data_IF_548622276619
#
_entry.id   IF_548622276619
#
_cell.length_a   1.000
_cell.length_b   1.000
_cell.length_c   1.000
_cell.angle_alpha   90.00
_cell.angle_beta   90.00
_cell.angle_gamma   90.00
#
_symmetry.space_group_name_H-M   'P 1'
#
loop_
_entity.id
_entity.type
_entity.pdbx_description
1 polymer ?
#
# COMPACT_ATOMS: atom_id res chain seq x y z
N UNK A 1 8.14 11.62 -30.00
CA UNK A 1 8.04 9.77 -30.39
C UNK A 1 6.77 9.32 -30.26
N UNK A 2 7.07 7.79 -30.95
CA UNK A 2 5.60 7.34 -30.86
C UNK A 2 5.51 6.99 -28.82
N UNK A 3 3.95 6.46 -28.88
CA UNK A 3 3.81 6.09 -27.45
C UNK A 3 3.79 4.87 -27.59
N UNK A 4 4.39 4.49 -26.49
CA UNK A 4 4.70 2.99 -25.85
C UNK A 4 3.69 2.19 -25.64
N UNK A 5 3.20 1.34 -26.03
CA UNK A 5 2.05 0.46 -25.55
C UNK A 5 2.41 -1.28 -25.74
N UNK A 6 2.49 -1.34 -24.33
CA UNK A 6 2.39 -3.14 -23.77
C UNK A 6 0.91 -3.78 -23.67
N UNK A 7 0.79 -4.90 -24.51
CA UNK A 7 -0.49 -5.50 -24.76
C UNK A 7 -0.57 -6.64 -23.46
N UNK A 8 -0.96 -6.45 -22.96
CA UNK A 8 -1.26 -7.69 -21.39
C UNK A 8 -2.50 -8.54 -21.55
N UNK A 9 -2.31 -10.02 -21.74
CA UNK A 9 -3.09 -10.87 -21.87
C UNK A 9 -3.79 -11.19 -21.03
N UNK A 10 -5.07 -11.43 -21.52
CA UNK A 10 -6.31 -11.40 -20.25
C UNK A 10 -7.22 -12.40 -21.40
N UNK A 11 -7.48 -13.67 -20.26
CA UNK A 11 -7.64 -14.98 -21.45
C UNK A 11 -7.59 -15.00 -22.88
N UNK A 12 -8.62 -14.40 -23.57
CA UNK A 12 -8.94 -14.22 -24.70
C UNK A 12 -8.31 -12.77 -25.55
N UNK A 13 -8.30 -12.28 -25.37
CA UNK A 13 -8.01 -10.78 -25.64
C UNK A 13 -7.08 -9.85 -24.80
N UNK A 14 -6.34 -8.86 -25.17
CA UNK A 14 -5.32 -8.01 -24.69
C UNK A 14 -6.09 -6.93 -24.23
N UNK A 15 -5.57 -6.51 -22.99
CA UNK A 15 -5.64 -4.99 -22.29
C UNK A 15 -4.50 -4.51 -22.95
N UNK A 16 -4.84 -3.57 -23.67
CA UNK A 16 -3.59 -1.85 -24.33
C UNK A 16 -2.68 -1.26 -23.02
N UNK A 17 -2.31 -1.24 -22.53
CA UNK A 17 -1.37 -0.14 -21.47
C UNK A 17 -0.65 0.75 -22.06
N UNK A 18 -0.93 2.37 -22.19
CA UNK A 18 0.42 3.39 -22.28
C UNK A 18 1.10 3.18 -21.30
N UNK A 19 2.48 2.96 -21.35
CA UNK A 19 3.95 3.32 -20.62
C UNK A 19 3.94 4.88 -20.23
N UNK A 20 3.60 5.59 -19.26
CA UNK A 20 4.40 6.74 -18.68
C UNK A 20 5.27 6.36 -18.17
N UNK A 21 6.37 7.55 -18.43
CA UNK A 21 7.71 7.69 -17.64
C UNK A 21 7.78 8.72 -16.56
N UNK A 22 7.96 8.56 -15.47
CA UNK A 22 7.89 9.73 -14.63
C UNK A 22 9.41 9.61 -14.09
N UNK A 23 10.58 10.85 -14.05
CA UNK A 23 11.35 10.40 -13.25
C UNK A 23 11.57 11.28 -12.29
N UNK A 24 12.13 10.32 -10.92
CA UNK A 24 12.05 10.87 -9.05
C UNK A 24 13.45 10.99 -9.09
N UNK A 25 14.07 12.05 -8.97
CA UNK A 25 15.43 12.49 -9.02
C UNK A 25 16.35 11.03 -9.82
N UNK A 26 16.87 10.41 -9.33
CA UNK A 26 17.58 9.18 -10.05
C UNK A 26 16.78 8.28 -10.64
N UNK A 27 15.69 8.02 -10.08
CA UNK A 27 14.49 6.39 -10.07
C UNK A 27 13.50 7.21 -11.42
N UNK A 28 13.41 6.12 -12.26
CA UNK A 28 12.35 6.43 -13.37
C UNK A 28 11.20 5.18 -13.08
N UNK A 29 9.84 5.80 -12.72
CA UNK A 29 8.64 5.04 -12.35
C UNK A 29 8.33 4.92 -13.47
N UNK A 30 7.82 3.49 -13.71
CA UNK A 30 7.08 3.00 -15.51
C UNK A 30 5.85 2.59 -14.85
N UNK A 31 4.18 3.59 -15.30
CA UNK A 31 3.44 4.01 -15.02
C UNK A 31 2.65 3.15 -16.62
N UNK A 32 1.45 2.26 -16.16
CA UNK A 32 0.66 1.64 -16.68
C UNK A 32 -0.30 2.41 -16.80
N UNK A 33 -1.19 2.51 -17.74
CA UNK A 33 -2.51 3.23 -18.48
C UNK A 33 -3.63 2.72 -19.32
N UNK A 34 -4.44 2.02 -19.21
CA UNK A 34 -5.26 1.60 -19.78
C UNK A 34 -6.46 2.60 -20.54
N UNK A 35 -6.41 3.91 -20.29
CA UNK A 35 -7.45 4.98 -20.26
C UNK A 35 -6.67 5.41 -21.76
N UNK A 36 -7.46 4.25 -22.67
CA UNK A 36 -6.87 4.66 -24.09
C UNK A 36 -7.97 4.11 -24.87
N UNK A 37 -7.97 4.69 -26.05
CA UNK A 37 -9.37 4.02 -27.53
C UNK A 37 -9.42 2.43 -27.99
N UNK A 38 -7.92 2.11 -27.57
CA UNK A 38 -7.80 0.48 -27.95
C UNK A 38 -8.83 -0.55 -27.30
N UNK A 39 -8.84 0.16 -26.03
CA UNK A 39 -9.42 -0.73 -25.10
C UNK A 39 -11.26 -0.39 -24.70
N UNK A 40 -11.84 -1.60 -24.49
CA UNK A 40 -13.23 -1.28 -24.20
C UNK A 40 -13.33 -0.22 -23.13
N UNK A 41 -14.82 0.32 -23.13
CA UNK A 41 -15.03 0.95 -22.03
C UNK A 41 -14.94 0.78 -20.93
N UNK A 42 -15.08 -0.65 -20.45
CA UNK A 42 -15.02 -1.39 -19.23
C UNK A 42 -13.40 -1.62 -18.65
N UNK A 43 -12.28 -1.69 -19.66
CA UNK A 43 -11.09 -2.51 -19.37
C UNK A 43 -9.84 -0.65 -19.60
N UNK A 44 -10.81 0.36 -19.56
CA UNK A 44 -10.56 1.60 -19.71
C UNK A 44 -10.38 2.13 -18.18
N UNK A 45 -11.40 2.05 -17.61
CA UNK A 45 -11.66 1.89 -16.03
C UNK A 45 -10.69 1.51 -15.67
N UNK A 46 -9.84 0.54 -15.74
CA UNK A 46 -8.70 -0.55 -14.72
C UNK A 46 -8.42 0.31 -13.97
N UNK A 47 -7.42 1.27 -14.31
CA UNK A 47 -6.47 2.17 -13.94
C UNK A 47 -6.66 3.57 -13.22
N UNK A 48 -8.46 3.86 -13.00
CA UNK A 48 -8.85 4.97 -13.02
C UNK A 48 -8.87 4.74 -11.55
N UNK A 49 -8.63 4.60 -10.95
CA UNK A 49 -8.82 4.66 -9.10
C UNK A 49 -8.44 3.34 -8.35
N UNK A 50 -7.42 3.75 -7.86
CA UNK A 50 -6.52 2.97 -6.84
C UNK A 50 -7.61 2.07 -5.80
N UNK A 51 -7.02 0.96 -6.02
CA UNK A 51 -8.26 -0.36 -5.05
C UNK A 51 -9.57 0.35 -5.52
N UNK A 52 -9.73 0.57 -5.98
CA UNK A 52 -11.81 0.96 -6.78
C UNK A 52 -12.01 -0.07 -7.66
N UNK A 53 -13.69 0.03 -7.69
CA UNK A 53 -14.50 -1.37 -8.20
C UNK A 53 -14.15 -2.66 -7.50
N UNK A 54 -14.73 -3.77 -7.77
CA UNK A 54 -14.95 -5.10 -7.54
C UNK A 54 -13.68 -5.93 -7.01
N UNK A 55 -14.10 -7.07 -6.72
CA UNK A 55 -12.87 -8.56 -7.19
C UNK A 55 -12.46 -8.39 -8.15
N UNK A 56 -13.31 -8.70 -9.20
CA UNK A 56 -12.75 -8.55 -10.64
C UNK A 56 -11.82 -7.42 -11.30
N UNK A 57 -11.96 -6.28 -10.72
CA UNK A 57 -11.61 -5.01 -11.47
C UNK A 57 -10.06 -5.33 -10.55
N UNK A 58 -10.21 -5.73 -9.23
CA UNK A 58 -8.77 -5.61 -8.24
C UNK A 58 -8.39 -6.86 -8.89
N UNK A 59 -8.57 -8.14 -9.46
CA UNK A 59 -7.88 -8.97 -10.29
C UNK A 59 -7.09 -8.58 -11.29
N UNK A 60 -7.96 -7.73 -12.12
CA UNK A 60 -7.26 -7.05 -13.34
C UNK A 60 -6.12 -6.34 -13.00
N UNK A 61 -6.34 -5.04 -12.03
CA UNK A 61 -5.56 -4.40 -11.91
C UNK A 61 -3.91 -5.42 -11.23
N UNK A 62 -4.13 -6.58 -10.76
CA UNK A 62 -3.20 -7.17 -10.27
C UNK A 62 -2.23 -7.65 -12.05
N UNK A 63 -3.10 -8.42 -12.56
CA UNK A 63 -2.55 -8.89 -13.54
C UNK A 63 -1.94 -7.81 -14.53
N UNK A 64 -2.49 -6.73 -14.44
CA UNK A 64 -1.73 -5.15 -15.11
C UNK A 64 -0.32 -4.78 -14.06
N UNK A 65 -0.77 -5.03 -13.12
CA UNK A 65 0.48 -4.47 -12.70
C UNK A 65 1.99 -5.85 -12.64
N UNK A 66 1.26 -6.86 -12.30
CA UNK A 66 2.65 -8.31 -12.06
C UNK A 66 3.01 -8.49 -13.84
N UNK A 67 2.19 -9.13 -13.96
CA UNK A 67 2.07 -9.53 -15.72
C UNK A 67 2.23 -8.45 -17.14
N UNK A 68 2.16 -7.07 -17.14
CA UNK A 68 2.22 -5.75 -17.51
C UNK A 68 3.26 -5.07 -17.21
N UNK A 69 3.80 -5.52 -15.81
CA UNK A 69 5.20 -4.88 -15.16
C UNK A 69 6.09 -5.63 -15.91
N UNK A 70 6.32 -6.47 -15.86
CA UNK A 70 7.19 -7.75 -16.56
C UNK A 70 6.96 -7.21 -17.66
N UNK A 71 6.45 -7.65 -18.97
CA UNK A 71 6.31 -7.08 -20.39
C UNK A 71 6.78 -5.94 -20.45
N UNK A 72 6.51 -4.69 -19.60
CA UNK A 72 6.83 -3.52 -20.12
C UNK A 72 8.54 -3.55 -19.91
N UNK A 73 9.09 -4.16 -18.68
CA UNK A 73 10.55 -4.39 -18.50
C UNK A 73 11.42 -4.61 -19.70
N UNK A 74 10.36 -5.98 -20.55
CA UNK A 74 11.35 -6.75 -21.20
C UNK A 74 11.13 -5.73 -22.67
N UNK A 75 9.79 -5.40 -22.65
CA UNK A 75 9.61 -4.15 -23.81
C UNK A 75 10.59 -2.92 -24.17
N UNK A 76 10.71 -2.75 -22.59
CA UNK A 76 12.49 -1.48 -22.70
C UNK A 76 13.52 -2.14 -22.64
N UNK A 77 13.72 -3.36 -22.78
CA UNK A 77 15.31 -4.08 -22.65
C UNK A 77 15.80 -3.93 -21.25
N UNK A 78 14.95 -3.79 -20.40
CA UNK A 78 15.52 -3.86 -19.07
C UNK A 78 15.23 -5.46 -18.15
N UNK A 79 16.89 -5.36 -17.62
CA UNK A 79 16.68 -6.60 -17.25
C UNK A 79 17.13 -6.42 -15.41
N UNK A 80 16.60 -7.29 -15.09
CA UNK A 80 17.04 -7.51 -13.34
C UNK A 80 17.87 -8.32 -12.88
N UNK A 81 18.48 -7.96 -11.74
CA UNK A 81 18.67 -9.43 -11.15
C UNK A 81 18.03 -10.07 -9.83
N UNK A 82 17.27 -8.97 -9.62
CA UNK A 82 16.31 -8.73 -8.41
C UNK A 82 15.13 -8.45 -8.00
N UNK A 83 13.88 -8.90 -8.08
CA UNK A 83 12.71 -8.23 -8.45
C UNK A 83 11.33 -8.52 -6.73
N UNK A 84 10.97 -7.13 -6.41
CA UNK A 84 10.36 -7.14 -5.00
C UNK A 84 9.58 -6.94 -5.50
N UNK A 85 8.54 -7.83 -5.04
CA UNK A 85 7.22 -7.23 -4.50
C UNK A 85 6.92 -6.95 -3.38
N UNK A 86 6.44 -5.63 -3.82
CA UNK A 86 5.56 -4.82 -2.24
C UNK A 86 4.51 -5.20 -2.37
N UNK A 87 3.66 -5.25 -1.58
CA UNK A 87 2.41 -6.63 -1.32
C UNK A 87 2.31 -7.41 -2.17
N UNK A 88 1.30 -8.32 -1.69
CA UNK A 88 0.35 -10.01 -2.60
C UNK A 88 0.32 -9.18 -3.84
N UNK A 89 -0.04 -7.95 -4.47
CA UNK A 89 -0.74 -7.41 -5.37
C UNK A 89 0.16 -7.48 -6.50
N UNK A 90 1.54 -7.15 -6.23
CA UNK A 90 2.43 -7.26 -6.94
C UNK A 90 2.62 -8.49 -7.54
N UNK A 91 2.71 -9.94 -7.17
CA UNK A 91 3.27 -11.31 -7.06
C UNK A 91 2.82 -12.16 -8.49
N UNK A 92 1.93 -11.68 -9.16
CA UNK A 92 2.10 -12.15 -10.38
C UNK A 92 3.16 -12.13 -11.45
N UNK A 93 4.28 -11.06 -11.04
CA UNK A 93 5.64 -10.85 -11.81
C UNK A 93 6.07 -11.94 -11.69
N UNK A 94 5.94 -13.40 -10.83
CA UNK A 94 6.79 -14.02 -10.53
C UNK A 94 5.87 -15.09 -11.66
N UNK A 95 4.33 -15.05 -12.26
CA UNK A 95 3.81 -16.36 -13.19
C UNK A 95 4.70 -15.81 -14.57
N UNK A 96 4.79 -14.51 -14.54
CA UNK A 96 5.33 -14.22 -15.90
C UNK A 96 6.73 -14.32 -16.34
N UNK A 97 7.28 -14.23 -15.15
CA UNK A 97 9.20 -14.68 -14.60
C UNK A 97 9.06 -16.54 -15.48
N UNK A 98 8.13 -17.15 -14.28
CA UNK A 98 8.11 -18.60 -14.61
C UNK A 98 7.51 -18.90 -16.02
N UNK A 99 6.84 -18.47 -17.03
CA UNK A 99 6.83 -18.52 -18.31
C UNK A 99 7.94 -18.44 -19.30
N UNK A 100 8.45 -16.99 -18.98
CA UNK A 100 9.66 -16.84 -19.34
C UNK A 100 10.60 -17.49 -19.75
N UNK A 101 11.05 -18.34 -18.27
CA UNK A 101 11.92 -19.08 -18.03
C UNK A 101 11.56 -20.76 -19.48
N UNK A 102 10.63 -21.03 -19.20
CA UNK A 102 9.93 -22.17 -19.62
C UNK A 102 10.25 -21.97 -20.64
N UNK A 103 9.71 -20.94 -21.60
CA UNK A 103 10.19 -20.25 -23.05
C UNK A 103 11.30 -20.82 -23.69
N UNK A 104 12.65 -20.44 -22.27
CA UNK A 104 13.47 -20.36 -22.68
C UNK A 104 13.84 -22.14 -23.05
N UNK A 105 13.59 -22.98 -21.92
CA UNK A 105 13.56 -24.43 -22.58
C UNK A 105 13.78 -24.56 -21.27
N UNK A 106 13.82 -23.92 -19.78
CA UNK A 106 13.79 -24.65 -18.49
C UNK A 106 12.63 -25.38 -18.21
N UNK A 107 12.74 -26.40 -17.40
CA UNK A 107 11.46 -27.34 -16.88
C UNK A 107 11.01 -26.34 -15.77
N UNK A 108 9.58 -27.01 -15.07
CA UNK A 108 9.00 -25.50 -14.34
C UNK A 108 9.57 -25.60 -13.12
N UNK A 109 10.38 -26.63 -12.55
CA UNK A 109 11.01 -27.09 -11.26
C UNK A 109 12.28 -26.31 -11.20
N UNK A 110 13.11 -26.18 -11.90
CA UNK A 110 14.26 -25.33 -12.86
C UNK A 110 13.79 -23.54 -12.91
N UNK A 111 12.48 -23.32 -13.63
CA UNK A 111 12.29 -22.08 -13.61
C UNK A 111 11.73 -21.43 -12.17
N UNK A 112 11.08 -21.62 -11.73
CA UNK A 112 10.02 -21.73 -10.01
C UNK A 112 11.72 -21.34 -8.80
N UNK A 113 12.82 -22.13 -8.72
CA UNK A 113 14.04 -21.62 -8.20
C UNK A 113 14.44 -20.34 -8.74
N UNK A 114 14.49 -20.42 -10.12
CA UNK A 114 15.73 -19.13 -10.63
C UNK A 114 14.65 -18.00 -9.89
N UNK A 115 13.27 -18.08 -9.83
CA UNK A 115 12.34 -17.37 -9.99
C UNK A 115 12.02 -16.79 -8.14
N UNK A 116 12.55 -17.80 -7.30
CA UNK A 116 12.37 -17.74 -6.04
C UNK A 116 13.70 -16.69 -5.71
N UNK A 117 14.72 -17.37 -6.09
CA UNK A 117 16.23 -17.19 -5.84
C UNK A 117 16.54 -15.50 -6.25
N UNK A 118 15.78 -14.78 -7.02
CA UNK A 118 15.68 -13.68 -7.27
C UNK A 118 14.78 -13.00 -6.60
N UNK A 119 13.73 -13.59 -6.11
CA UNK A 119 12.21 -12.39 -5.38
C UNK A 119 12.36 -12.11 -3.87
N UNK A 120 12.03 -11.15 -3.62
CA UNK A 120 11.58 -10.55 -2.72
C UNK A 120 10.56 -10.01 -2.02
N UNK A 121 9.11 -10.51 -1.08
CA UNK A 121 8.23 -10.20 -0.67
C UNK A 121 8.01 -9.41 0.27
N UNK A 122 7.68 -8.44 0.11
CA UNK A 122 7.68 -7.28 1.84
C UNK A 122 6.17 -7.15 2.03
N UNK A 123 5.82 -7.68 3.04
CA UNK A 123 4.56 -8.02 3.65
C UNK A 123 3.97 -6.88 4.26
N UNK A 124 2.88 -5.80 4.23
CA UNK A 124 2.61 -4.48 4.88
C UNK A 124 1.24 -4.68 5.65
N UNK A 125 0.59 -6.16 5.22
CA UNK A 125 -0.79 -6.22 6.12
C UNK A 125 -0.49 -7.32 7.39
N UNK A 126 -1.45 -6.52 8.39
CA UNK A 126 -0.79 -7.15 9.55
C UNK A 126 -2.04 -8.21 9.69
N UNK A 127 -2.92 -8.79 9.19
CA UNK A 127 -3.94 -8.90 9.10
C UNK A 127 -4.44 -10.37 8.15
N UNK A 128 -4.45 -11.65 8.23
CA UNK A 128 -5.10 -12.13 7.02
C UNK A 128 -6.64 -11.95 6.14
N UNK A 129 -7.19 -11.38 6.92
CA UNK A 129 -8.29 -10.54 6.30
C UNK A 129 -8.05 -9.62 5.43
N UNK A 130 -7.28 -8.95 5.53
CA UNK A 130 -6.67 -8.11 4.85
C UNK A 130 -5.79 -8.19 3.61
N UNK A 131 -5.40 -9.53 3.14
CA UNK A 131 -5.05 -9.51 1.97
C UNK A 131 -5.82 -9.83 0.95
N UNK A 132 -5.31 -10.32 -0.65
CA UNK A 132 -5.92 -10.24 -1.70
C UNK A 132 -6.87 -11.90 -1.81
N UNK A 133 -7.57 -12.04 -1.87
CA UNK A 133 -8.16 -13.84 -2.09
C UNK A 133 -8.90 -13.76 -2.93
N UNK A 134 -8.73 -14.70 -3.91
CA UNK A 134 -9.77 -14.52 -5.78
C UNK A 134 -10.17 -16.08 -5.58
N UNK A 135 -11.61 -16.05 -5.49
CA UNK A 135 -11.76 -17.59 -6.04
C UNK A 135 -11.51 -18.08 -7.22
N UNK A 136 -12.08 -19.33 -7.38
CA UNK A 136 -11.14 -20.11 -8.57
C UNK A 136 -12.15 -19.36 -9.56
N UNK A 137 -13.26 -19.67 -9.58
CA UNK A 137 -13.98 -19.30 -11.16
C UNK A 137 -13.26 -18.14 -11.71
N UNK A 138 -13.26 -17.09 -10.65
CA UNK A 138 -12.93 -15.89 -11.58
C UNK A 138 -11.25 -15.85 -11.34
N UNK A 139 -10.61 -16.21 -10.36
CA UNK A 139 -9.32 -16.72 -11.07
C UNK A 139 -8.86 -17.51 -11.91
N UNK A 140 -9.67 -18.38 -12.40
CA UNK A 140 -9.54 -19.28 -13.42
C UNK A 140 -9.89 -18.42 -15.05
N UNK A 141 -11.01 -17.70 -14.74
CA UNK A 141 -11.00 -16.66 -15.83
C UNK A 141 -10.48 -15.63 -16.75
N UNK A 142 -9.08 -15.81 -16.11
CA UNK A 142 -7.70 -14.78 -16.45
C UNK A 142 -6.84 -15.48 -16.48
N UNK A 143 -6.12 -16.54 -15.80
CA UNK A 143 -5.39 -17.33 -15.51
C UNK A 143 -5.01 -18.56 -15.65
N UNK A 144 -6.12 -18.81 -16.68
CA UNK A 144 -6.74 -20.47 -17.21
C UNK A 144 -5.43 -20.45 -17.94
N UNK A 145 -5.28 -19.95 -19.03
CA UNK A 145 -4.18 -20.21 -19.93
C UNK A 145 -2.48 -20.40 -19.39
N UNK A 146 -2.19 -19.62 -18.73
CA UNK A 146 -0.89 -19.56 -17.64
C UNK A 146 -0.42 -21.06 -17.27
N UNK A 147 -1.11 -22.47 -16.92
CA UNK A 147 -0.46 -23.17 -16.28
C UNK A 147 0.38 -23.80 -17.47
N UNK A 148 -0.32 -23.89 -18.83
CA UNK A 148 0.07 -24.67 -19.59
C UNK A 148 1.24 -24.21 -20.68
N UNK A 149 1.55 -23.21 -19.90
CA UNK A 149 2.85 -22.02 -20.74
C UNK A 149 4.06 -22.05 -19.29
N UNK A 150 3.33 -22.64 -17.96
CA UNK A 150 4.08 -22.87 -16.79
C UNK A 150 5.14 -24.35 -17.03
N UNK A 151 4.44 -25.39 -17.74
CA UNK A 151 4.54 -26.86 -17.72
C UNK A 151 4.19 -27.25 -16.87
N UNK A 152 2.60 -27.30 -15.97
CA UNK A 152 2.14 -27.42 -14.63
C UNK A 152 0.63 -27.90 -14.81
N UNK A 153 -0.10 -28.47 -14.09
CA UNK A 153 -1.73 -28.16 -13.74
C UNK A 153 -2.33 -26.87 -13.58
N UNK A 154 -3.44 -26.99 -13.71
CA UNK A 154 -4.20 -26.26 -13.09
C UNK A 154 -4.32 -26.17 -11.79
N UNK A 155 -4.63 -27.18 -11.18
CA UNK A 155 -4.44 -27.75 -9.53
C UNK A 155 -2.88 -27.52 -8.94
N UNK A 156 -1.75 -27.29 -9.57
CA UNK A 156 -0.47 -26.95 -9.33
C UNK A 156 -0.43 -25.59 -9.01
N UNK A 157 -1.20 -24.57 -9.99
CA UNK A 157 -1.06 -23.06 -9.79
C UNK A 157 -1.51 -22.80 -8.94
N UNK A 158 -3.32 -23.24 -8.30
CA UNK A 158 -3.76 -23.18 -7.41
C UNK A 158 -3.21 -23.15 -5.76
N UNK A 159 -2.36 -24.55 -6.11
CA UNK A 159 -1.72 -24.62 -4.53
C UNK A 159 -0.74 -24.01 -4.78
N UNK A 160 0.02 -23.61 -5.44
CA UNK A 160 1.01 -22.28 -4.96
C UNK A 160 -0.09 -20.77 -4.33
N UNK A 161 -1.01 -20.92 -4.02
CA UNK A 161 -2.00 -19.75 -3.62
C UNK A 161 -2.56 -20.54 -1.96
N UNK A 162 -2.51 -21.39 -1.95
CA UNK A 162 -3.04 -22.07 -0.44
C UNK A 162 -2.54 -22.54 0.19
N UNK A 163 -2.63 -22.13 1.43
CA UNK A 163 -2.62 -22.87 2.73
C UNK A 163 -2.05 -24.09 2.87
N UNK A 164 -3.00 -25.09 2.44
CA UNK A 164 -3.13 -26.22 2.40
C UNK A 164 -3.47 -26.49 0.83
N UNK A 165 -2.00 -26.93 -0.10
CA UNK A 165 -2.06 -27.60 -1.18
C UNK A 165 -3.62 -29.01 -1.25
N UNK A 166 -3.85 -29.11 -2.30
CA UNK A 166 -4.92 -29.63 -2.14
C UNK A 166 -6.44 -29.81 -1.83
N UNK A 167 -6.67 -28.35 -0.97
CA UNK A 167 -8.06 -28.21 -0.43
C UNK A 167 -8.39 -27.20 -1.47
N UNK A 168 -9.15 -27.48 -2.26
CA UNK A 168 -10.22 -27.06 -3.37
C UNK A 168 -11.17 -25.91 -2.47
N UNK A 169 -11.67 -26.30 -1.44
CA UNK A 169 -12.16 -24.70 -0.79
C UNK A 169 -11.48 -23.87 -0.52
N UNK A 170 -10.27 -23.87 -0.08
CA UNK A 170 -9.47 -22.77 -0.33
C UNK A 170 -8.98 -21.77 -1.82
N UNK A 171 -9.53 -20.23 -1.80
CA UNK A 171 -9.09 -19.66 -2.53
C UNK A 171 -7.63 -19.17 -2.37
N UNK A 172 -7.18 -18.66 -3.81
CA UNK A 172 -6.16 -18.46 -4.06
C UNK A 172 -5.53 -16.42 -3.51
N UNK A 173 -4.58 -16.95 -2.93
CA UNK A 173 -4.06 -16.07 -1.82
C UNK A 173 -2.97 -15.51 -2.65
N UNK A 174 -3.26 -14.21 -2.60
CA UNK A 174 -1.75 -13.36 -3.22
C UNK A 174 -0.68 -13.56 -2.38
N UNK A 175 -0.90 -13.55 -1.39
CA UNK A 175 0.57 -13.20 -0.44
C UNK A 175 0.77 -14.36 0.25
N UNK A 176 0.47 -15.66 -0.20
CA UNK A 176 0.26 -17.22 0.38
C UNK A 176 1.40 -17.43 -1.22
N UNK A 177 0.72 -16.80 -2.72
CA UNK A 177 1.69 -17.42 -3.47
C UNK A 177 3.14 -16.47 -3.77
N UNK A 178 2.90 -15.30 -2.92
CA UNK A 178 4.30 -14.44 -2.79
C UNK A 178 5.08 -14.90 -2.28
N UNK A 179 4.99 -15.60 -0.83
CA UNK A 179 5.62 -16.22 0.30
C UNK A 179 6.25 -17.51 -1.13
N UNK A 180 5.35 -18.33 -1.46
CA UNK A 180 5.75 -19.63 -2.14
C UNK A 180 6.46 -19.11 -3.15
N UNK A 181 6.87 -17.98 -3.75
CA UNK A 181 7.53 -17.80 -5.17
C UNK A 181 8.63 -16.75 -4.79
N UNK A 182 8.88 -16.40 -3.58
CA UNK A 182 10.14 -15.74 -3.17
C UNK A 182 10.87 -16.19 -2.33
N UNK A 183 12.33 -16.29 -2.37
CA UNK A 183 13.12 -17.12 -1.04
C UNK A 183 12.91 -15.75 0.03
N UNK A 184 13.02 -14.61 -0.21
CA UNK A 184 12.60 -13.55 1.37
C UNK A 184 11.49 -13.05 1.45
N UNK A 185 11.19 -12.97 2.67
CA UNK A 185 9.95 -12.69 3.12
C UNK A 185 10.53 -11.49 4.38
N UNK A 186 9.70 -10.32 3.74
CA UNK A 186 10.15 -9.83 4.93
C UNK A 186 8.27 -8.59 5.87
N UNK A 187 8.41 -8.71 6.81
CA UNK A 187 7.33 -7.34 7.47
C UNK A 187 8.10 -5.95 7.85
N UNK A 188 7.77 -4.73 7.76
CA UNK A 188 7.97 -3.86 8.08
C UNK A 188 8.59 -2.80 8.83
N UNK A 189 8.66 -4.09 10.13
CA UNK A 189 8.74 -3.64 11.49
C UNK A 189 9.41 -4.97 12.53
N UNK A 190 10.32 -5.18 13.79
CA UNK A 190 10.09 -6.04 14.32
C UNK A 190 8.77 -6.80 14.72
N UNK A 191 8.29 -5.69 14.84
CA UNK A 191 6.64 -6.63 15.99
C UNK A 191 5.65 -6.98 14.47
N UNK A 192 5.79 -6.01 13.37
CA UNK A 192 5.05 -6.72 12.07
C UNK A 192 5.92 -7.98 11.31
N UNK A 193 7.45 -8.10 11.70
CA UNK A 193 7.97 -9.63 11.39
C UNK A 193 7.09 -10.61 12.11
N UNK A 194 7.38 -10.87 13.51
CA UNK A 194 6.82 -11.58 14.00
C UNK A 194 5.02 -11.88 13.80
N UNK A 195 4.74 -11.15 14.12
CA UNK A 195 3.22 -11.27 13.38
C UNK A 195 3.06 -12.02 12.21
N UNK A 196 4.02 -11.67 11.00
CA UNK A 196 3.95 -12.38 9.79
C UNK A 196 4.81 -13.49 9.74
N UNK A 197 5.64 -14.26 10.56
CA UNK A 197 5.94 -15.48 11.12
C UNK A 197 4.65 -16.23 11.37
N UNK A 198 3.80 -15.87 12.54
CA UNK A 198 2.89 -16.43 12.81
C UNK A 198 1.40 -16.46 11.37
N UNK A 199 1.42 -15.59 11.31
CA UNK A 199 0.33 -15.50 9.93
C UNK A 199 0.72 -16.05 8.87
N UNK A 200 2.02 -16.36 8.45
CA UNK A 200 2.47 -17.34 7.14
C UNK A 200 2.94 -18.58 7.69
N UNK A 201 3.02 -19.33 8.93
CA UNK A 201 3.26 -20.33 9.55
C UNK A 201 2.97 -21.54 8.82
N UNK A 202 1.47 -21.82 8.51
CA UNK A 202 1.11 -22.67 7.56
C UNK A 202 2.18 -23.05 6.78
N UNK A 203 2.41 -22.08 5.72
CA UNK A 203 2.92 -22.53 4.26
C UNK A 203 4.52 -22.98 4.75
N UNK A 204 5.12 -22.78 5.83
CA UNK A 204 6.49 -23.74 5.89
C UNK A 204 5.90 -25.02 7.15
N UNK A 205 5.16 -25.97 6.66
CA UNK A 205 4.74 -27.10 7.65
C UNK A 205 6.47 -27.72 8.25
N UNK A 206 5.99 -27.88 9.44
CA UNK A 206 7.26 -28.72 10.51
C UNK A 206 8.38 -27.42 10.90
N UNK A 207 7.87 -26.29 10.86
CA UNK A 207 9.04 -24.97 11.37
C UNK A 207 8.04 -24.25 12.52
N UNK A 208 8.66 -23.84 13.36
CA UNK A 208 8.87 -22.84 14.21
C UNK A 208 8.38 -21.95 13.29
N UNK A 209 7.32 -21.23 13.83
CA UNK A 209 6.94 -19.18 13.20
C UNK A 209 8.22 -18.62 12.96
N UNK A 210 9.70 -18.50 14.43
CA UNK A 210 10.60 -18.06 14.28
C UNK A 210 11.40 -18.71 13.45
N UNK A 211 11.45 -19.84 12.78
CA UNK A 211 12.59 -20.77 12.14
C UNK A 211 12.11 -20.13 10.65
N UNK A 212 10.96 -20.01 10.30
CA UNK A 212 10.46 -19.25 8.63
C UNK A 212 11.67 -18.53 8.42
N UNK A 213 10.85 -18.26 6.74
CA UNK A 213 12.38 -17.46 5.57
C UNK A 213 11.24 -15.98 6.50
N UNK A 214 10.79 -15.50 7.29
CA UNK A 214 10.24 -14.14 7.12
C UNK A 214 11.15 -13.37 8.37
N UNK A 215 11.36 -12.62 7.88
CA UNK A 215 12.55 -11.55 8.51
C UNK A 215 11.73 -9.95 8.77
N UNK A 216 12.52 -9.44 8.85
CA UNK A 216 11.50 -7.78 8.98
C UNK A 216 12.99 -6.56 8.38
N UNK A 217 12.21 -5.46 7.78
CA UNK A 217 13.24 -4.65 7.72
C UNK A 217 12.08 -3.73 8.15
N UNK A 218 12.80 -2.56 9.04
CA UNK A 218 12.02 -1.34 9.41
C UNK A 218 11.94 -0.07 8.42
N UNK A 219 10.04 0.31 8.06
CA UNK A 219 10.37 1.22 7.42
C UNK A 219 10.67 2.39 7.45
N UNK A 220 11.66 3.41 6.83
CA UNK A 220 12.26 4.30 6.93
C UNK A 220 10.90 5.65 7.44
N UNK A 221 11.54 7.11 7.53
CA UNK A 221 10.28 7.89 7.25
C UNK A 221 11.58 9.08 6.54
N UNK A 222 10.47 9.08 5.02
CA UNK A 222 11.06 10.02 4.24
C UNK A 222 10.75 11.47 5.23
N UNK A 223 11.97 12.47 5.61
CA UNK A 223 11.09 13.54 6.37
C UNK A 223 10.75 14.56 5.38
N UNK A 224 11.21 15.15 4.24
CA UNK A 224 11.19 16.01 3.37
C UNK A 224 10.21 16.06 2.43
N UNK A 225 8.76 14.65 2.41
CA UNK A 225 7.76 14.24 2.52
C UNK A 225 6.66 14.51 3.28
N UNK A 226 7.28 14.30 4.44
CA UNK A 226 6.37 14.54 6.15
C UNK A 226 6.29 15.23 7.09
N UNK A 227 7.98 16.16 6.82
CA UNK A 227 7.96 17.47 7.56
C UNK A 227 7.26 18.33 6.71
N UNK A 228 6.40 19.31 7.75
CA UNK A 228 6.02 20.60 7.07
C UNK A 228 6.59 21.46 6.88
N UNK A 229 6.54 22.78 5.93
CA UNK A 229 8.04 23.86 5.64
C UNK A 229 8.10 24.67 6.68
N UNK A 230 7.27 24.54 7.81
CA UNK A 230 7.28 24.89 8.97
C UNK A 230 8.35 24.54 9.73
N UNK A 231 7.84 23.45 9.75
CA UNK A 231 8.75 22.66 10.09
C UNK A 231 10.46 23.05 10.22
N UNK A 232 10.61 22.35 8.36
CA UNK A 232 12.16 22.64 7.96
C UNK A 232 12.51 23.70 8.21
N UNK A 233 11.46 25.10 8.08
CA UNK A 233 12.10 26.38 8.24
C UNK A 233 12.95 26.34 9.80
N UNK A 234 12.16 25.83 10.94
CA UNK A 234 12.38 26.15 12.54
C UNK A 234 13.94 25.32 12.79
N UNK A 235 14.14 24.08 11.87
CA UNK A 235 15.17 23.15 11.95
C UNK A 235 16.30 23.13 11.25
N UNK A 236 15.89 24.26 9.68
CA UNK A 236 17.13 24.94 9.25
C UNK A 236 17.46 26.20 9.96
N UNK A 237 17.11 26.53 10.87
CA UNK A 237 17.59 27.46 11.81
C UNK A 237 18.20 27.18 13.18
N UNK A 238 17.74 26.24 13.57
CA UNK A 238 18.57 25.87 14.78
C UNK A 238 18.81 24.43 15.17
N UNK A 239 19.13 24.12 14.08
CA UNK A 239 20.13 22.21 13.48
C UNK A 239 21.33 22.63 12.56
N UNK A 240 21.91 21.44 13.03
CA UNK A 240 23.21 21.45 12.36
C UNK A 240 22.57 21.38 10.30
N UNK A 241 23.47 21.65 9.43
CA UNK A 241 23.24 22.12 8.33
C UNK A 241 23.28 20.91 7.51
N UNK A 242 23.66 19.70 7.68
CA UNK A 242 23.02 18.46 7.61
C UNK A 242 21.71 17.47 7.76
N UNK A 243 21.13 18.29 8.66
CA UNK A 243 19.92 17.96 9.15
C UNK A 243 19.05 17.23 8.35
N UNK A 244 19.12 18.42 7.08
CA UNK A 244 17.61 18.16 6.16
C UNK A 244 18.02 16.80 5.28
N UNK A 245 19.38 16.37 5.43
CA UNK A 245 19.84 15.22 4.60
C UNK A 245 19.88 13.77 5.33
N UNK A 246 20.24 13.71 6.85
CA UNK A 246 20.78 12.81 7.51
C UNK A 246 20.35 12.96 8.83
N UNK A 247 18.73 12.43 9.39
CA UNK A 247 18.16 12.44 10.50
C UNK A 247 18.69 11.11 11.26
N UNK A 248 19.28 10.01 11.13
CA UNK A 248 19.28 9.04 11.51
C UNK A 248 20.30 9.29 12.64
N UNK A 249 21.26 10.34 12.64
CA UNK A 249 22.28 10.38 13.97
C UNK A 249 21.20 10.96 15.41
N UNK A 250 20.88 10.39 16.33
CA UNK A 250 19.58 10.90 17.33
C UNK A 250 20.27 12.01 18.02
N UNK A 251 21.08 12.38 18.37
CA UNK A 251 22.58 13.25 19.04
C UNK A 251 21.62 14.55 18.02
N UNK A 252 21.49 14.60 16.74
CA UNK A 252 21.26 15.89 16.27
C UNK A 252 20.06 16.41 16.80
N UNK A 253 19.12 15.75 17.08
CA UNK A 253 17.51 15.93 17.94
C UNK A 253 17.57 16.94 19.17
N UNK A 254 18.54 16.53 19.81
CA UNK A 254 18.86 16.93 20.37
C UNK A 254 19.57 18.93 20.77
N UNK A 255 19.12 19.32 19.75
CA UNK A 255 19.55 20.44 19.07
C UNK A 255 17.81 21.23 19.49
N UNK A 256 16.48 20.72 19.43
CA UNK A 256 15.62 21.30 19.87
C UNK A 256 15.40 21.53 21.48
N UNK A 257 16.17 21.06 22.08
CA UNK A 257 16.17 21.47 23.69
C UNK A 257 16.72 23.19 23.53
N UNK A 258 17.29 23.92 22.41
CA UNK A 258 17.84 24.70 22.64
C UNK A 258 16.81 25.95 21.84
N UNK A 259 15.50 25.29 21.12
CA UNK A 259 14.51 26.40 20.57
C UNK A 259 13.55 26.61 22.05
N UNK A 260 13.24 28.00 21.95
CA UNK A 260 12.02 28.01 22.64
C UNK A 260 10.80 27.75 22.92
N UNK A 261 10.09 27.55 23.50
CA UNK A 261 8.84 27.06 23.71
C UNK A 261 8.03 27.51 23.21
N UNK A 262 8.15 29.38 22.97
CA UNK A 262 7.31 30.36 22.06
C UNK A 262 7.52 29.88 20.50
N UNK A 263 8.93 29.70 20.61
CA UNK A 263 8.99 29.20 18.82
C UNK A 263 8.43 28.16 18.49
N UNK A 264 8.67 27.08 19.02
CA UNK A 264 7.37 25.79 19.03
C UNK A 264 6.62 25.97 18.86
N UNK A 265 5.66 26.94 20.14
CA UNK A 265 4.13 26.45 19.89
C UNK A 265 3.75 27.29 18.94
N UNK A 266 4.70 28.73 18.43
CA UNK A 266 4.40 29.43 17.91
C UNK A 266 4.24 29.14 15.76
N UNK A 267 5.11 28.04 15.92
CA UNK A 267 5.01 27.35 14.16
C UNK A 267 3.78 25.84 14.34
N UNK A 268 3.59 25.29 15.83
CA UNK A 268 2.72 24.67 15.62
C UNK A 268 0.88 25.16 15.62
N UNK A 269 0.85 26.16 16.14
CA UNK A 269 -0.18 27.08 15.90
C UNK A 269 -0.83 27.72 14.50
N UNK A 270 0.52 28.01 13.58
CA UNK A 270 0.55 28.43 11.80
C UNK A 270 -0.23 27.15 12.01
N UNK A 271 0.38 26.22 11.57
CA UNK A 271 0.34 24.77 11.04
C UNK A 271 -1.60 24.35 11.19
N UNK A 272 -1.59 24.65 12.37
CA UNK A 272 -3.09 24.39 13.03
C UNK A 272 -4.00 24.98 12.43
N UNK A 273 -3.66 26.32 12.58
CA UNK A 273 -4.43 27.39 12.12
C UNK A 273 -4.70 26.57 10.08
N UNK A 274 -3.87 26.62 9.66
CA UNK A 274 -3.66 25.88 8.15
C UNK A 274 -4.86 24.44 8.55
N UNK A 275 -4.59 23.93 9.23
CA UNK A 275 -5.71 22.85 9.17
C UNK A 275 -7.08 23.12 9.68
N UNK A 276 -7.40 24.16 10.33
CA UNK A 276 -8.82 24.23 10.91
C UNK A 276 -9.37 25.06 9.09
N UNK A 277 -8.76 26.20 8.53
CA UNK A 277 -8.72 26.76 7.48
C UNK A 277 -9.04 25.68 6.39
N UNK A 278 -8.55 24.64 6.18
CA UNK A 278 -8.17 23.56 5.42
C UNK A 278 -10.18 22.47 5.25
N UNK A 279 -9.81 22.34 6.69
CA UNK A 279 -11.26 21.71 7.23
C UNK A 279 -12.66 22.46 7.18
N UNK A 280 -12.47 24.02 7.19
CA UNK A 280 -13.99 24.97 7.29
C UNK A 280 -13.69 24.68 5.56
N UNK A 281 -13.01 25.32 4.80
CA UNK A 281 -13.02 24.96 3.09
C UNK A 281 -13.79 23.71 3.00
N UNK A 282 -13.17 22.92 3.21
CA UNK A 282 -13.55 21.26 2.81
C UNK A 282 -15.12 21.03 3.24
N UNK A 283 -15.43 21.46 4.24
CA UNK A 283 -16.93 21.26 5.08
C UNK A 283 -17.80 21.97 4.03
N UNK A 284 -17.41 23.50 4.09
CA UNK A 284 -18.49 23.77 3.03
C UNK A 284 -18.24 23.49 1.38
N UNK A 285 -17.41 23.02 0.99
CA UNK A 285 -17.57 22.47 -0.34
C UNK A 285 -18.88 21.40 -0.83
N UNK A 286 -18.03 20.24 0.87
CA UNK A 286 -18.80 19.26 0.79
C UNK A 286 -20.00 19.29 1.03
N UNK A 287 -20.45 20.51 2.04
CA UNK A 287 -22.17 20.67 2.23
C UNK A 287 -23.33 20.49 1.37
N UNK A 288 -22.47 21.73 -0.02
CA UNK A 288 -23.45 21.87 -0.82
C UNK A 288 -23.82 20.84 -1.78
N UNK A 289 -23.07 19.44 -1.57
CA UNK A 289 -23.02 18.50 -2.20
C UNK A 289 -24.14 17.46 -1.45
N UNK A 290 -24.29 17.49 -0.22
CA UNK A 290 -24.65 16.40 0.90
C UNK A 290 -26.04 16.57 1.33
N UNK A 291 -26.78 18.04 0.78
CA UNK A 291 -27.80 18.54 0.88
C UNK A 291 -28.41 18.32 2.85
N UNK A 292 -27.59 18.67 3.74
CA UNK A 292 -27.90 18.64 5.16
C UNK A 292 -28.01 20.10 5.56
N UNK A 293 -28.68 20.38 6.75
CA UNK A 293 -28.83 21.77 7.28
C UNK A 293 -27.75 22.59 7.38
N UNK A 294 -28.06 23.83 6.86
CA UNK A 294 -26.59 24.83 6.96
C UNK A 294 -26.63 25.57 8.22
N UNK A 295 -27.86 25.49 9.17
CA UNK A 295 -27.41 26.04 10.51
C UNK A 295 -26.57 24.67 11.57
N UNK A 296 -26.76 23.78 10.72
CA UNK A 296 -25.73 23.36 11.87
C UNK A 296 -24.05 23.24 11.78
N UNK A 297 -23.88 23.41 10.25
CA UNK A 297 -22.77 23.35 10.15
C UNK A 297 -21.98 24.71 10.21
N UNK A 298 -22.50 26.34 10.09
CA UNK A 298 -22.36 27.52 10.62
C UNK A 298 -21.92 27.53 11.79
N UNK A 299 -23.05 26.54 13.08
CA UNK A 299 -22.65 26.38 14.44
C UNK A 299 -21.44 25.49 14.94
N UNK A 300 -21.59 24.12 13.95
CA UNK A 300 -19.94 23.04 14.25
C UNK A 300 -18.91 24.08 13.89
N UNK A 301 -18.64 25.15 12.91
CA UNK A 301 -17.43 25.63 12.18
C UNK A 301 -17.24 26.47 13.11
N UNK A 302 -18.00 27.25 13.64
CA UNK A 302 -18.12 28.50 14.71
C UNK A 302 -17.46 27.74 15.84
N UNK A 303 -17.84 27.22 16.15
CA UNK A 303 -17.21 26.22 17.85
C UNK A 303 -15.67 25.94 17.56
N UNK A 304 -15.29 25.64 16.24
CA UNK A 304 -14.14 25.63 16.11
C UNK A 304 -12.94 26.66 16.46
N UNK A 305 -12.31 26.01 18.13
CA UNK A 305 -11.39 26.36 18.82
C UNK A 305 -9.98 26.53 18.79
N UNK A 306 -9.25 27.31 17.93
CA UNK A 306 -7.92 26.95 17.81
C UNK A 306 -6.80 26.26 18.82
N UNK A 307 -7.15 26.90 20.03
CA UNK A 307 -6.73 27.17 21.17
C UNK A 307 -6.99 26.14 22.03
N UNK A 308 -8.20 24.94 22.07
CA UNK A 308 -8.64 23.82 22.18
C UNK A 308 -7.32 22.48 21.88
N UNK A 309 -7.41 21.66 22.72
CA UNK A 309 -6.34 20.44 22.24
C UNK A 309 -7.02 19.59 20.99
N UNK A 310 -6.75 19.54 20.26
CA UNK A 310 -7.15 19.19 18.79
C UNK A 310 -6.61 17.65 18.36
N UNK A 311 -7.24 16.42 18.63
CA UNK A 311 -6.47 14.74 18.59
C UNK A 311 -7.16 14.74 17.67
N UNK A 312 -6.64 14.03 16.25
CA UNK A 312 -6.90 13.54 15.30
C UNK A 312 -6.79 12.28 15.16
N UNK A 313 -7.68 11.46 14.29
CA UNK A 313 -7.68 10.49 14.14
C UNK A 313 -7.99 10.07 12.20
N UNK A 314 -6.62 10.03 12.09
CA UNK A 314 -6.27 9.67 10.54
C UNK A 314 -6.21 8.70 9.56
N UNK A 315 -7.22 7.56 9.77
CA UNK A 315 -7.03 5.78 9.40
C UNK A 315 -7.96 5.93 8.66
N UNK A 316 -7.73 4.88 8.06
CA UNK A 316 -9.34 4.21 6.80
C UNK A 316 -9.67 3.19 8.46
N UNK A 317 -11.18 3.49 8.23
CA UNK A 317 -12.18 2.92 9.32
C UNK A 317 -12.36 1.70 9.78
N UNK A 318 -11.20 0.77 9.54
CA UNK A 318 -11.02 -0.98 9.32
C UNK A 318 -11.06 -1.24 10.57
N UNK A 319 -11.88 -2.49 11.24
CA UNK A 319 -11.92 -3.01 12.64
C UNK A 319 -10.68 -2.76 13.35
N UNK A 320 -9.58 -3.32 13.26
CA UNK A 320 -8.30 -3.32 13.56
C UNK A 320 -7.78 -1.76 13.59
N UNK A 321 -8.25 -0.73 13.21
CA UNK A 321 -8.09 0.96 13.73
C UNK A 321 -8.30 1.13 14.88
N UNK A 322 -9.40 0.37 15.18
CA UNK A 322 -10.47 0.79 16.59
C UNK A 322 -10.77 2.19 16.66
N UNK A 323 -11.16 2.63 15.60
CA UNK A 323 -11.52 4.03 15.68
C UNK A 323 -12.92 4.21 16.86
N UNK A 324 -13.23 2.92 16.92
CA UNK A 324 -14.91 3.25 17.87
C UNK A 324 -14.22 3.34 19.19
N UNK A 325 -13.00 2.75 19.80
CA UNK A 325 -12.26 2.74 21.04
C UNK A 325 -12.46 3.96 22.27
N UNK A 326 -12.56 4.96 21.34
CA UNK A 326 -12.89 5.99 21.83
C UNK A 326 -14.18 6.38 22.80
N UNK A 327 -15.19 5.36 22.31
CA UNK A 327 -16.83 5.79 22.56
C UNK A 327 -16.71 4.32 23.58
N UNK A 328 -16.34 4.11 24.04
CA UNK A 328 -16.51 2.38 24.73
C UNK A 328 -16.81 3.11 26.71
N UNK A 329 -16.14 4.06 26.54
CA UNK A 329 -17.18 4.88 28.08
C UNK A 329 -17.16 6.55 27.16
N UNK A 330 -18.61 6.59 27.43
CA UNK A 330 -19.42 7.81 26.67
C UNK A 330 -19.26 9.02 27.78
N UNK A 331 -19.67 8.28 29.35
CA UNK A 331 -19.81 9.47 30.03
C UNK A 331 -18.37 9.93 30.43
N UNK A 332 -17.43 9.15 30.53
CA UNK A 332 -15.66 9.72 30.70
C UNK A 332 -15.55 10.82 30.18
N UNK A 333 -15.51 10.50 28.01
CA UNK A 333 -15.59 11.16 26.92
C UNK A 333 -16.64 12.20 27.26
N UNK A 334 -17.57 12.15 27.48
CA UNK A 334 -18.24 13.83 27.68
C UNK A 334 -17.66 14.52 29.38
N UNK A 335 -17.17 13.90 30.07
CA UNK A 335 -16.68 14.62 31.18
C UNK A 335 -15.06 15.59 30.33
N UNK A 336 -14.46 15.11 29.69
CA UNK A 336 -13.18 15.30 28.68
C UNK A 336 -13.90 16.28 27.97
N UNK A 337 -14.85 16.02 26.98
CA UNK A 337 -14.42 17.66 26.16
C UNK A 337 -16.05 18.66 26.18
N UNK A 338 -16.39 18.50 27.44
CA UNK A 338 -17.05 19.41 28.07
C UNK A 338 -16.55 20.10 29.18
N UNK A 339 -15.24 19.66 29.60
CA UNK A 339 -14.54 20.84 30.18
C UNK A 339 -13.73 22.13 29.65
N UNK A 340 -14.32 22.91 30.23
CA UNK A 340 -14.17 24.53 29.85
C UNK A 340 -12.64 24.78 30.00
N UNK A 341 -11.81 24.34 31.30
CA UNK A 341 -10.62 24.63 31.46
C UNK A 341 -9.47 23.85 30.44
N UNK A 342 -10.07 22.87 30.18
CA UNK A 342 -9.24 22.02 28.88
C UNK A 342 -10.24 21.83 27.76
N UNK A 343 -9.90 22.76 26.94
CA UNK A 343 -11.20 22.61 25.93
C UNK A 343 -10.47 21.43 24.88
N UNK A 344 -11.05 20.33 24.20
CA UNK A 344 -10.64 19.10 23.17
C UNK A 344 -11.56 19.12 22.37
N UNK A 345 -11.05 18.76 21.36
CA UNK A 345 -11.53 18.66 20.01
C UNK A 345 -11.20 17.61 19.14
N UNK A 346 -12.21 16.12 18.75
CA UNK A 346 -11.51 15.24 17.89
C UNK A 346 -11.97 16.11 16.64
N UNK A 347 -11.06 15.21 15.30
CA UNK A 347 -10.80 15.11 13.80
C UNK A 347 -10.85 14.01 13.70
N UNK A 348 -12.21 13.38 13.27
CA UNK A 348 -11.96 12.12 12.13
C UNK A 348 -11.82 12.10 11.15
N UNK A 349 -10.85 11.43 10.56
CA UNK A 349 -10.58 11.23 8.39
C UNK A 349 -10.55 9.89 8.17
N UNK A 350 -10.83 9.35 7.39
CA UNK A 350 -10.50 8.36 6.70
C UNK A 350 -11.66 7.97 5.86
N UNK A 351 -11.82 7.14 5.09
CA UNK A 351 -12.58 6.32 4.18
C UNK A 351 -12.85 4.51 4.51
#
# INVERSE_FOLDING_TARGET
>A
GEQMVVDVPYLDYYVHAYVWRVNVGRISLYLLDTDNEMNSEFDRSITHQLYGGDWENRLKQEILLGIGGILTLKKLGIKKDIYHCNEGHAALINVQRICDYVAEGLTYDQAIELVRASSLYTVHTPVPAGHDYFDEGLFGKYMGGYPSRMGISWDDLMDLGRNNPGDKGERFCMSVFACNTSQEVNGVSWLHGKVSQEMFASIWKGYFPEESHVGYVTNGVHFPTWSATEWKHLYAAHFDENFLYDQSNPKIWEAIYNVSDEEIWKTRMVMKNKLIDYVRKQYRETWLKNQGDPSRIVSLLDKINPNALLIGFGRRFATYKRAHLLFTDLDRLAKIVNNPDYPVQFLFTGK
#
